data_IF_639799926849
#
_entry.id   IF_639799926849
#
_cell.length_a   1.000
_cell.length_b   1.000
_cell.length_c   1.000
_cell.angle_alpha   90.00
_cell.angle_beta   90.00
_cell.angle_gamma   90.00
#
_symmetry.space_group_name_H-M   'P 1'
#
loop_
_entity.id
_entity.type
_entity.pdbx_description
1 polymer ?
#
# COMPACT_ATOMS: atom_id res chain seq x y z
N UNK A 1 29.17 55.55 -5.11
CA UNK A 1 29.41 54.19 -6.15
C UNK A 1 28.58 52.96 -4.96
N UNK A 2 27.31 53.31 -4.85
CA UNK A 2 26.84 52.39 -3.38
C UNK A 2 26.36 50.88 -4.02
N UNK A 3 26.80 50.11 -3.63
CA UNK A 3 26.91 48.51 -3.84
C UNK A 3 24.97 48.01 -2.73
N UNK A 4 24.66 47.67 -4.09
CA UNK A 4 23.06 47.10 -3.78
C UNK A 4 23.27 45.59 -2.45
N UNK A 5 23.32 46.15 -1.65
CA UNK A 5 23.10 45.15 -0.94
C UNK A 5 21.93 43.88 -1.06
N UNK A 6 22.02 42.83 -1.95
CA UNK A 6 21.05 42.09 -2.92
C UNK A 6 20.88 41.42 -0.88
N UNK A 7 19.92 41.57 -0.36
CA UNK A 7 19.31 40.62 0.39
C UNK A 7 18.91 39.42 -0.27
N UNK A 8 18.62 38.47 0.11
CA UNK A 8 17.78 37.28 -0.56
C UNK A 8 16.46 36.91 0.06
N UNK A 9 15.39 37.65 -0.31
CA UNK A 9 14.14 37.35 0.58
C UNK A 9 14.38 36.36 1.17
N UNK A 10 14.36 36.71 2.37
CA UNK A 10 13.69 35.82 3.25
C UNK A 10 11.90 35.47 3.23
N UNK A 11 11.56 34.41 2.48
CA UNK A 11 10.18 34.28 2.11
C UNK A 11 9.40 34.07 4.16
N UNK A 12 9.46 35.16 4.93
CA UNK A 12 8.59 35.32 5.69
C UNK A 12 7.24 34.39 5.60
N UNK A 13 7.32 33.03 5.54
CA UNK A 13 6.18 32.33 5.42
C UNK A 13 5.53 32.73 6.77
N UNK A 14 4.35 32.88 6.97
CA UNK A 14 3.69 32.67 8.14
C UNK A 14 3.85 32.08 9.21
N UNK A 15 3.95 31.86 10.46
CA UNK A 15 4.93 30.88 11.30
C UNK A 15 4.73 29.50 11.49
N UNK A 16 3.22 29.40 11.12
CA UNK A 16 2.42 28.12 10.87
C UNK A 16 2.59 27.16 9.94
N UNK A 17 3.79 27.86 9.09
CA UNK A 17 3.06 27.07 7.49
C UNK A 17 3.94 25.81 7.59
N UNK A 18 3.65 24.36 6.89
CA UNK A 18 4.44 23.57 6.68
C UNK A 18 6.08 23.47 6.26
N UNK A 19 6.75 23.46 6.88
CA UNK A 19 8.65 23.48 6.18
C UNK A 19 9.63 22.05 6.26
N UNK A 20 9.57 22.00 4.52
CA UNK A 20 10.65 20.86 4.02
C UNK A 20 11.94 21.27 4.26
N UNK A 21 12.76 20.32 4.74
CA UNK A 21 13.87 20.37 4.77
C UNK A 21 14.92 19.19 3.44
N UNK A 22 15.19 18.98 2.42
CA UNK A 22 15.58 17.86 1.86
C UNK A 22 16.85 17.49 2.37
N UNK A 23 17.29 16.29 2.46
CA UNK A 23 18.26 15.86 3.69
C UNK A 23 19.07 15.31 2.32
N UNK A 24 18.52 14.42 1.50
CA UNK A 24 19.05 13.33 0.27
C UNK A 24 17.54 13.59 -1.12
N UNK A 25 18.89 13.41 -2.43
CA UNK A 25 17.46 12.96 -3.18
C UNK A 25 18.23 12.35 -4.30
N UNK A 26 17.47 11.46 -5.45
CA UNK A 26 18.21 10.80 -6.31
C UNK A 26 16.87 10.74 -7.23
N UNK A 27 17.22 9.70 -8.59
CA UNK A 27 15.99 9.79 -9.61
C UNK A 27 15.01 8.68 -8.93
N UNK A 28 15.10 7.96 -7.55
CA UNK A 28 14.78 7.16 -7.13
C UNK A 28 13.98 7.11 -5.54
N UNK A 29 15.09 7.74 -5.36
CA UNK A 29 14.89 8.44 -3.69
C UNK A 29 14.73 9.66 -3.19
N UNK A 30 13.58 10.13 -2.36
CA UNK A 30 14.17 11.76 -1.68
C UNK A 30 13.92 11.25 0.09
N UNK A 31 14.59 12.04 0.74
CA UNK A 31 14.61 11.96 2.38
C UNK A 31 14.55 13.52 2.44
N UNK A 32 13.46 13.39 3.21
CA UNK A 32 13.21 14.86 3.80
C UNK A 32 12.23 15.10 5.30
N UNK A 33 13.09 16.00 6.15
CA UNK A 33 11.87 16.48 7.29
C UNK A 33 10.91 17.13 7.07
N UNK A 34 9.86 16.92 7.21
CA UNK A 34 8.57 17.78 7.30
C UNK A 34 7.99 18.28 8.65
N UNK A 35 8.64 19.92 9.12
CA UNK A 35 8.35 19.94 10.48
C UNK A 35 7.50 21.68 10.15
N UNK A 36 6.91 21.82 11.33
CA UNK A 36 5.82 22.66 11.91
C UNK A 36 4.37 22.04 10.71
N UNK A 37 3.71 20.46 11.41
CA UNK A 37 3.04 19.99 11.15
C UNK A 37 2.15 19.34 12.26
N UNK A 38 1.66 18.53 11.95
CA UNK A 38 0.82 17.82 12.80
C UNK A 38 0.94 16.30 12.57
N UNK A 39 0.57 15.73 12.97
CA UNK A 39 0.89 13.53 12.71
C UNK A 39 -0.24 13.43 11.68
N UNK A 40 -1.46 14.29 11.95
CA UNK A 40 -2.76 13.31 11.11
C UNK A 40 -2.63 13.98 9.52
N UNK A 41 -1.72 15.32 9.45
CA UNK A 41 -1.45 15.28 8.04
C UNK A 41 -0.30 15.21 7.47
N UNK A 42 0.89 14.70 7.91
CA UNK A 42 2.15 13.95 8.06
C UNK A 42 1.46 12.69 7.35
N UNK A 43 0.83 12.19 8.08
CA UNK A 43 0.23 10.54 7.66
C UNK A 43 -1.06 10.54 6.81
N UNK A 44 -1.59 11.43 6.03
CA UNK A 44 -2.38 12.04 5.33
C UNK A 44 -1.65 12.15 4.09
N UNK A 45 -0.39 13.19 3.85
CA UNK A 45 0.33 12.97 2.79
C UNK A 45 1.00 11.55 2.40
N UNK A 46 1.29 11.14 3.28
CA UNK A 46 2.14 9.68 3.72
C UNK A 46 1.20 8.91 3.08
N UNK A 47 -0.17 8.42 3.02
CA UNK A 47 -0.85 7.59 2.54
C UNK A 47 -1.35 8.18 1.16
N UNK A 48 -1.41 9.23 0.90
CA UNK A 48 -2.20 9.88 -0.45
C UNK A 48 -0.51 9.31 -1.85
N UNK A 49 0.39 9.57 -1.15
CA UNK A 49 1.22 9.70 -2.15
C UNK A 49 1.77 7.59 -2.42
N UNK A 50 0.92 7.23 -1.52
CA UNK A 50 1.04 6.06 -1.98
C UNK A 50 0.31 5.49 -2.50
N UNK A 51 -1.49 5.86 -2.49
CA UNK A 51 -2.71 5.01 -2.51
C UNK A 51 -3.15 5.97 -4.00
N UNK A 52 -3.23 7.20 -4.02
CA UNK A 52 -4.15 8.03 -4.56
C UNK A 52 -3.47 8.92 -5.81
N UNK A 53 -1.92 8.79 -5.75
CA UNK A 53 -1.37 9.63 -6.89
C UNK A 53 -1.99 8.69 -8.01
N UNK A 54 -2.23 9.44 -9.16
CA UNK A 54 -2.57 8.53 -10.66
C UNK A 54 -1.27 7.88 -11.26
N UNK A 55 -1.05 7.09 -11.93
CA UNK A 55 -0.38 6.18 -12.37
C UNK A 55 -1.05 5.74 -14.04
N UNK A 56 -0.03 5.11 -14.89
CA UNK A 56 -0.96 4.44 -16.07
C UNK A 56 0.02 3.05 -15.81
N UNK A 57 -0.72 1.43 -16.11
CA UNK A 57 -0.46 0.15 -16.06
C UNK A 57 -1.21 -0.04 -17.18
N UNK A 58 -0.97 -1.75 -17.47
CA UNK A 58 -1.67 -2.59 -18.31
C UNK A 58 -2.93 -2.76 -17.86
N UNK A 59 -3.91 -2.84 -18.22
CA UNK A 59 -5.40 -3.08 -17.66
C UNK A 59 -5.80 -4.05 -18.95
N UNK A 60 -6.26 -3.53 -19.82
CA UNK A 60 -6.57 -4.58 -20.40
C UNK A 60 -5.47 -5.69 -21.89
N UNK A 61 -5.77 -6.35 -21.39
CA UNK A 61 -4.52 -7.76 -22.37
C UNK A 61 -5.35 -8.64 -23.23
N UNK A 62 -5.47 -8.06 -25.16
CA UNK A 62 -5.74 -9.20 -25.96
C UNK A 62 -5.07 -9.89 -26.14
N UNK A 63 -4.96 -11.17 -25.91
CA UNK A 63 -4.38 -12.57 -26.68
C UNK A 63 -4.62 -12.91 -27.95
N UNK A 64 -3.73 -12.76 -28.80
CA UNK A 64 -4.34 -13.34 -30.40
C UNK A 64 -3.52 -14.74 -30.49
N UNK A 65 -2.65 -14.76 -29.83
CA UNK A 65 -1.96 -16.27 -29.89
C UNK A 65 -1.07 -16.08 -28.40
N UNK A 66 -1.10 -17.10 -27.72
CA UNK A 66 -0.55 -17.98 -27.07
C UNK A 66 -0.16 -19.64 -27.14
N UNK A 67 1.25 -19.90 -27.23
CA UNK A 67 1.59 -21.35 -27.45
C UNK A 67 2.76 -21.52 -26.33
N UNK A 68 3.06 -20.53 -25.10
CA UNK A 68 4.02 -20.56 -24.29
C UNK A 68 3.68 -21.15 -23.42
N UNK A 69 4.42 -21.88 -22.54
CA UNK A 69 4.24 -22.49 -21.29
C UNK A 69 3.29 -21.78 -20.15
N UNK A 70 2.73 -20.82 -20.39
CA UNK A 70 2.25 -19.75 -19.45
C UNK A 70 0.67 -19.78 -19.54
N UNK A 71 -0.11 -19.98 -18.69
CA UNK A 71 -1.60 -19.30 -18.69
C UNK A 71 -1.85 -18.00 -19.50
N UNK A 72 -2.84 -17.66 -19.83
CA UNK A 72 -3.39 -16.46 -20.52
C UNK A 72 -3.07 -15.22 -19.48
N UNK A 73 -4.11 -16.12 -18.27
CA UNK A 73 -3.88 -15.07 -16.85
C UNK A 73 -2.88 -14.51 -16.14
N UNK A 74 -2.02 -15.32 -16.61
CA UNK A 74 -0.69 -15.84 -15.33
C UNK A 74 0.48 -14.98 -16.31
N UNK A 75 0.10 -14.61 -17.33
CA UNK A 75 0.89 -13.39 -18.90
C UNK A 75 0.30 -12.03 -18.91
N UNK A 76 -0.99 -11.52 -18.37
CA UNK A 76 -1.86 -10.84 -17.88
C UNK A 76 -1.47 -10.45 -17.13
N UNK A 77 -1.24 -11.04 -15.63
CA UNK A 77 -1.08 -10.56 -14.71
C UNK A 77 0.09 -9.90 -14.59
N UNK A 78 1.23 -10.31 -15.40
CA UNK A 78 2.81 -10.11 -15.22
C UNK A 78 2.63 -8.81 -15.98
N UNK A 79 2.68 -8.63 -17.16
CA UNK A 79 2.09 -7.69 -17.61
C UNK A 79 1.66 -6.49 -16.64
N UNK A 80 0.28 -6.18 -16.29
CA UNK A 80 -0.10 -5.70 -15.47
C UNK A 80 0.93 -4.73 -14.61
N UNK A 81 1.84 -5.53 -14.26
CA UNK A 81 2.81 -4.82 -13.52
C UNK A 81 4.30 -4.32 -13.69
N UNK A 82 4.06 -4.42 -15.15
CA UNK A 82 5.24 -3.67 -15.66
C UNK A 82 5.42 -2.11 -15.09
N UNK A 83 6.93 -1.31 -14.74
CA UNK A 83 6.39 0.21 -14.39
C UNK A 83 6.36 0.46 -16.06
N UNK A 84 5.72 1.62 -15.79
CA UNK A 84 4.79 2.62 -18.01
C UNK A 84 5.47 3.22 -16.86
N UNK A 85 6.30 4.72 -17.93
CA UNK A 85 6.40 5.86 -17.75
C UNK A 85 4.98 6.48 -17.51
N UNK A 86 4.66 7.32 -16.66
CA UNK A 86 3.61 8.31 -16.38
C UNK A 86 3.68 9.70 -15.57
N UNK A 87 4.86 9.88 -16.13
CA UNK A 87 5.24 11.64 -16.24
C UNK A 87 4.25 12.69 -16.69
N UNK A 88 3.75 12.23 -18.05
CA UNK A 88 2.50 13.08 -18.75
C UNK A 88 0.97 12.37 -18.21
N UNK A 89 1.19 11.15 -17.32
CA UNK A 89 -0.53 10.80 -16.90
C UNK A 89 -1.72 12.05 -16.66
N UNK A 90 -1.21 12.80 -16.31
CA UNK A 90 -1.79 14.18 -16.23
C UNK A 90 -3.03 14.56 -17.12
N UNK A 91 -2.46 14.27 -18.49
CA UNK A 91 -2.59 14.77 -19.73
C UNK A 91 -3.72 13.72 -20.37
N UNK A 92 -3.79 12.74 -19.72
CA UNK A 92 -5.00 11.08 -19.72
C UNK A 92 -6.42 11.31 -18.82
N UNK A 93 -7.71 11.12 -19.89
CA UNK A 93 -8.42 11.38 -19.02
C UNK A 93 -8.58 10.06 -18.43
N UNK A 94 -9.65 9.14 -17.26
CA UNK A 94 -9.63 8.19 -16.79
C UNK A 94 -10.89 8.12 -17.52
N UNK A 95 -10.67 6.54 -18.08
CA UNK A 95 -11.59 5.92 -19.39
C UNK A 95 -13.44 5.80 -18.52
N UNK A 96 -13.70 5.91 -17.79
CA UNK A 96 -14.63 5.61 -16.86
C UNK A 96 -15.36 7.86 -17.17
N UNK A 97 -14.47 8.58 -17.05
CA UNK A 97 -14.84 9.84 -17.13
C UNK A 97 -14.49 10.22 -18.53
N UNK A 98 -14.76 9.65 -19.68
CA UNK A 98 -14.79 9.66 -20.58
C UNK A 98 -15.61 9.17 -22.07
N UNK A 99 -16.21 9.95 -22.54
CA UNK A 99 -17.31 9.57 -24.03
C UNK A 99 -16.59 8.50 -25.15
N UNK A 100 -16.11 7.80 -24.61
CA UNK A 100 -15.93 6.57 -25.45
C UNK A 100 -16.36 5.34 -25.18
N UNK A 101 -16.64 4.66 -25.60
CA UNK A 101 -17.09 3.16 -26.10
C UNK A 101 -16.64 1.99 -24.87
N UNK A 102 -14.99 1.79 -25.04
CA UNK A 102 -14.07 1.34 -24.28
C UNK A 102 -13.09 2.17 -23.59
N UNK A 103 -11.93 2.31 -25.23
CA UNK A 103 -10.78 2.76 -24.66
C UNK A 103 -10.89 3.98 -26.40
N UNK A 104 -10.16 4.99 -26.06
CA UNK A 104 -9.76 6.23 -26.88
C UNK A 104 -8.41 6.73 -26.55
N UNK A 105 -7.67 6.97 -27.59
CA UNK A 105 -6.51 8.22 -27.54
C UNK A 105 -5.91 9.11 -26.43
N UNK A 106 -7.18 9.60 -25.81
CA UNK A 106 -7.80 10.13 -24.88
C UNK A 106 -7.48 9.92 -23.31
N UNK A 107 -7.76 8.60 -23.26
CA UNK A 107 -7.73 7.50 -21.88
C UNK A 107 -7.25 6.65 -21.53
N UNK A 108 -6.16 6.20 -23.00
CA UNK A 108 -5.52 5.32 -22.88
C UNK A 108 -3.86 5.20 -23.55
N UNK A 109 -3.49 4.41 -23.51
CA UNK A 109 -2.14 3.88 -24.15
C UNK A 109 -2.13 2.62 -24.86
N UNK A 110 -2.02 2.13 -25.88
CA UNK A 110 -1.81 1.10 -26.76
C UNK A 110 -0.02 0.56 -26.94
N UNK A 111 0.02 -1.02 -26.60
CA UNK A 111 1.51 -1.52 -26.27
C UNK A 111 0.91 -2.92 -27.53
N UNK A 112 1.86 -3.59 -28.49
CA UNK A 112 1.66 -4.47 -28.91
C UNK A 112 3.00 -5.15 -28.36
N UNK A 113 3.25 -6.78 -28.61
CA UNK A 113 4.08 -7.27 -28.16
C UNK A 113 3.51 -8.68 -29.43
N UNK A 114 4.86 -9.06 -29.81
CA UNK A 114 4.97 -10.03 -30.87
C UNK A 114 6.25 -10.67 -30.77
N UNK A 115 6.14 -11.77 -30.46
CA UNK A 115 7.35 -12.74 -30.10
C UNK A 115 7.63 -14.08 -30.39
N UNK A 116 7.94 -14.65 -31.38
CA UNK A 116 7.92 -16.06 -31.97
C UNK A 116 9.50 -16.60 -31.96
N UNK A 117 9.63 -17.84 -31.28
CA UNK A 117 10.84 -18.16 -31.25
C UNK A 117 11.08 -19.63 -31.93
N UNK A 118 11.93 -18.78 -33.03
CA UNK A 118 12.36 -19.91 -34.19
C UNK A 118 13.94 -20.89 -34.25
N UNK A 119 14.36 -20.12 -33.47
CA UNK A 119 16.25 -20.57 -32.60
C UNK A 119 15.41 -21.82 -31.70
N UNK A 120 16.53 -22.89 -31.74
CA UNK A 120 16.58 -24.23 -30.91
C UNK A 120 16.60 -23.79 -29.42
N UNK A 121 17.58 -22.44 -29.00
CA UNK A 121 18.18 -21.91 -28.00
C UNK A 121 16.61 -21.26 -27.18
N UNK A 122 16.53 -21.04 -25.78
CA UNK A 122 14.95 -20.76 -24.86
C UNK A 122 15.31 -18.55 -25.40
N UNK A 123 14.24 -18.14 -26.49
CA UNK A 123 14.08 -16.62 -26.40
C UNK A 123 13.61 -16.60 -25.11
N UNK A 124 14.02 -15.48 -24.58
CA UNK A 124 13.33 -14.63 -23.65
C UNK A 124 12.76 -13.01 -24.00
N UNK A 125 11.85 -12.90 -23.65
CA UNK A 125 10.95 -12.25 -23.89
C UNK A 125 10.84 -11.29 -22.77
N UNK A 126 10.81 -10.04 -22.73
CA UNK A 126 11.46 -9.25 -22.08
C UNK A 126 10.10 -7.54 -22.10
N UNK A 127 10.37 -6.92 -21.26
CA UNK A 127 9.65 -5.51 -21.25
C UNK A 127 9.85 -4.63 -22.56
N UNK A 128 10.89 -4.55 -22.89
CA UNK A 128 11.78 -3.58 -23.85
C UNK A 128 11.23 -4.24 -25.50
N UNK A 129 10.49 -5.20 -24.78
CA UNK A 129 9.94 -6.15 -26.55
C UNK A 129 8.52 -5.47 -26.59
N UNK A 130 8.29 -5.30 -25.76
CA UNK A 130 6.56 -4.10 -25.87
C UNK A 130 7.13 -3.01 -26.61
N UNK A 131 6.16 -2.65 -27.60
CA UNK A 131 6.19 -1.56 -28.71
C UNK A 131 4.95 -0.85 -28.31
N UNK A 132 4.95 0.13 -27.41
CA UNK A 132 4.17 1.21 -27.28
C UNK A 132 3.75 2.47 -28.84
N UNK A 133 2.31 2.57 -29.04
CA UNK A 133 1.68 3.40 -29.69
C UNK A 133 2.13 4.75 -29.90
N UNK A 134 2.81 5.46 -30.88
CA UNK A 134 3.43 6.37 -31.02
C UNK A 134 2.99 7.53 -30.91
N UNK A 135 1.79 7.70 -30.61
CA UNK A 135 0.74 8.60 -30.85
C UNK A 135 0.41 10.17 -29.83
N UNK A 136 0.81 9.45 -28.88
CA UNK A 136 1.47 10.45 -27.53
C UNK A 136 2.46 11.34 -27.92
N UNK A 137 2.01 12.16 -27.56
CA UNK A 137 3.54 13.31 -28.10
C UNK A 137 4.24 13.50 -26.62
N UNK A 138 3.92 12.85 -25.29
CA UNK A 138 5.21 12.24 -24.43
C UNK A 138 5.68 11.26 -24.34
N UNK A 139 5.79 9.98 -23.90
CA UNK A 139 6.62 9.20 -23.64
C UNK A 139 6.02 8.11 -22.77
N UNK A 140 4.56 8.41 -22.14
CA UNK A 140 3.54 7.83 -21.24
C UNK A 140 3.49 6.61 -21.85
N UNK A 141 3.35 5.87 -20.91
CA UNK A 141 2.72 4.54 -21.07
C UNK A 141 4.30 3.89 -21.90
N UNK A 142 5.30 4.27 -21.90
CA UNK A 142 6.45 3.56 -22.43
C UNK A 142 6.66 2.50 -21.40
N UNK A 143 7.17 1.38 -21.56
CA UNK A 143 8.25 0.38 -20.28
C UNK A 143 9.25 0.96 -19.74
N UNK A 144 9.19 0.92 -18.57
CA UNK A 144 10.59 2.07 -17.57
C UNK A 144 11.62 0.41 -17.88
N UNK A 145 12.73 1.06 -18.65
CA UNK A 145 13.77 -0.13 -18.39
C UNK A 145 15.28 0.63 -17.48
N UNK A 146 15.67 -0.24 -16.50
CA UNK A 146 16.63 0.38 -15.58
C UNK A 146 17.89 -0.30 -15.05
N UNK A 147 17.61 -1.37 -15.97
CA UNK A 147 18.59 -2.43 -15.69
C UNK A 147 19.77 -2.19 -16.07
N UNK A 148 21.05 -2.34 -15.99
CA UNK A 148 21.99 -2.41 -17.05
C UNK A 148 22.43 -2.67 -18.36
N UNK A 149 21.58 -4.12 -18.24
CA UNK A 149 21.45 -4.68 -19.57
C UNK A 149 20.54 -4.14 -21.11
N UNK A 150 19.72 -3.24 -20.20
CA UNK A 150 18.80 -2.19 -21.38
C UNK A 150 17.67 -3.37 -21.40
N UNK A 151 17.53 -4.15 -20.79
CA UNK A 151 15.98 -5.77 -21.12
C UNK A 151 15.03 -5.29 -20.82
N UNK A 152 14.58 -4.53 -19.12
CA UNK A 152 13.31 -4.24 -18.36
C UNK A 152 13.33 -6.00 -17.68
N UNK A 153 12.07 -5.58 -17.31
CA UNK A 153 11.22 -7.16 -16.60
C UNK A 153 11.04 -8.07 -17.82
N UNK A 154 11.33 -9.35 -17.45
CA UNK A 154 11.09 -10.66 -18.00
C UNK A 154 9.68 -10.90 -17.74
N UNK A 155 8.86 -11.05 -19.12
CA UNK A 155 7.50 -11.38 -19.28
C UNK A 155 7.27 -13.07 -19.00
N UNK A 156 8.46 -13.46 -20.15
CA UNK A 156 8.24 -14.95 -20.54
C UNK A 156 9.42 -15.38 -21.28
N UNK A 157 9.26 -16.70 -21.29
CA UNK A 157 10.42 -17.79 -22.04
C UNK A 157 9.93 -18.57 -23.08
N UNK A 158 10.13 -18.46 -24.37
CA UNK A 158 9.75 -19.14 -25.45
C UNK A 158 11.01 -20.39 -25.72
N UNK A 159 10.16 -21.56 -25.98
CA UNK A 159 11.01 -22.53 -26.75
C UNK A 159 10.49 -22.46 -28.23
N UNK A 160 11.48 -23.30 -29.01
CA UNK A 160 11.12 -23.20 -30.46
C UNK A 160 10.03 -23.48 -30.62
N UNK A 161 9.79 -22.92 -31.67
CA UNK A 161 8.03 -22.99 -32.32
C UNK A 161 7.32 -22.35 -31.20
N UNK A 162 7.47 -21.54 -30.22
CA UNK A 162 6.33 -21.13 -29.70
C UNK A 162 6.07 -19.19 -29.92
N UNK A 163 5.07 -19.10 -29.87
CA UNK A 163 4.62 -17.66 -30.49
C UNK A 163 3.66 -17.14 -29.26
N UNK A 164 3.90 -16.16 -28.71
CA UNK A 164 3.01 -15.22 -27.95
C UNK A 164 3.12 -13.83 -28.93
N UNK A 165 1.59 -13.54 -29.05
CA UNK A 165 1.21 -12.49 -29.96
C UNK A 165 -0.36 -11.96 -29.39
N UNK A 166 0.20 -10.66 -28.70
CA UNK A 166 -0.74 -10.08 -27.69
C UNK A 166 -0.88 -8.36 -28.17
N UNK A 167 -2.12 -7.89 -27.10
CA UNK A 167 -2.26 -6.39 -27.88
C UNK A 167 -2.27 -5.85 -25.77
N UNK A 168 -2.14 -4.84 -25.43
CA UNK A 168 -2.35 -4.42 -24.10
C UNK A 168 -2.95 -2.58 -24.22
N UNK A 169 -3.67 -2.56 -23.43
CA UNK A 169 -4.46 -1.28 -23.15
C UNK A 169 -4.34 -1.20 -21.72
N UNK A 170 -3.28 0.17 -21.72
CA UNK A 170 -2.85 1.20 -20.90
C UNK A 170 -3.86 1.59 -20.14
N UNK A 171 -4.25 1.66 -19.02
CA UNK A 171 -5.36 3.12 -18.59
C UNK A 171 -4.89 3.64 -17.46
N UNK A 172 -5.24 4.35 -17.04
CA UNK A 172 -5.03 5.27 -16.15
C UNK A 172 -6.09 5.01 -14.67
N UNK A 173 -5.15 4.99 -13.39
CA UNK A 173 -5.77 4.40 -12.62
C UNK A 173 -4.93 5.07 -10.98
N UNK A 174 -5.55 4.20 -9.88
CA UNK A 174 -5.00 4.65 -8.70
C UNK A 174 -4.71 3.40 -7.73
N UNK A 175 -3.47 3.27 -7.01
CA UNK A 175 -3.00 2.12 -6.31
C UNK A 175 -4.77 1.41 -5.16
N UNK A 176 -5.37 2.68 -5.06
CA UNK A 176 -6.45 2.17 -4.48
C UNK A 176 -7.71 0.93 -5.00
N UNK A 177 -7.23 1.15 -6.61
CA UNK A 177 -8.24 0.11 -7.47
C UNK A 177 -7.57 -0.61 -7.98
N UNK A 178 -6.31 -1.17 -7.79
CA UNK A 178 -4.92 -2.40 -8.00
C UNK A 178 -3.58 -1.81 -7.04
N UNK A 179 -2.78 -2.59 -6.79
CA UNK A 179 -1.70 -2.18 -6.22
C UNK A 179 -0.25 -2.13 -7.73
N UNK A 180 -0.96 -2.13 -8.58
CA UNK A 180 -0.38 -2.21 -9.61
C UNK A 180 -0.21 -0.70 -10.21
N UNK A 181 -1.00 0.79 -9.98
CA UNK A 181 -0.93 1.91 -9.90
C UNK A 181 0.04 2.07 -9.09
N UNK A 182 0.60 1.46 -8.10
CA UNK A 182 1.29 2.38 -6.95
C UNK A 182 2.66 2.94 -7.49
N UNK A 183 2.97 4.63 -7.59
CA UNK A 183 4.35 5.48 -7.64
C UNK A 183 5.03 4.48 -6.85
N UNK A 184 5.14 4.32 -5.44
CA UNK A 184 6.25 4.50 -4.60
C UNK A 184 6.40 2.89 -4.67
N UNK A 185 7.98 2.66 -3.98
CA UNK A 185 7.81 1.55 -3.64
C UNK A 185 7.71 0.88 -2.18
N UNK A 186 8.56 1.71 -1.48
CA UNK A 186 8.14 2.40 -0.28
C UNK A 186 8.43 3.49 0.52
N UNK A 187 7.49 4.06 1.75
CA UNK A 187 7.96 4.93 2.53
C UNK A 187 7.87 4.74 3.58
N UNK A 188 9.19 5.11 4.06
CA UNK A 188 9.21 5.32 5.39
C UNK A 188 9.21 6.90 5.87
N UNK A 189 9.10 6.44 7.31
CA UNK A 189 8.08 7.53 7.79
C UNK A 189 8.35 7.12 9.70
N UNK A 190 9.16 8.42 10.17
CA UNK A 190 9.46 8.47 11.46
C UNK A 190 9.32 10.00 11.78
N UNK A 191 8.83 9.70 13.72
CA UNK A 191 9.15 11.03 14.46
C UNK A 191 9.34 10.51 15.31
N UNK A 192 10.17 11.55 16.74
CA UNK A 192 10.52 11.24 17.49
C UNK A 192 11.63 10.25 18.22
N UNK A 193 12.52 10.35 17.55
CA UNK A 193 13.37 9.22 17.47
C UNK A 193 14.21 8.59 18.65
N UNK A 194 14.02 9.61 20.14
CA UNK A 194 13.98 9.57 21.22
C UNK A 194 12.92 8.98 22.11
N UNK A 195 12.05 9.16 21.76
CA UNK A 195 10.38 8.93 22.27
C UNK A 195 10.58 9.72 23.34
N UNK A 196 10.83 10.71 23.15
CA UNK A 196 10.28 11.99 24.28
C UNK A 196 9.12 12.48 24.48
N UNK A 197 7.84 11.87 23.38
CA UNK A 197 6.51 12.12 23.89
C UNK A 197 5.95 10.43 24.64
N UNK A 198 6.76 9.53 24.55
CA UNK A 198 6.39 8.38 25.66
C UNK A 198 5.05 7.84 24.80
N UNK A 199 5.05 7.68 23.14
CA UNK A 199 4.30 7.21 22.12
C UNK A 199 4.46 5.38 21.91
N UNK A 200 6.00 5.23 22.34
CA UNK A 200 6.35 3.79 22.59
C UNK A 200 6.21 3.92 24.05
N UNK A 201 6.05 2.56 24.45
CA UNK A 201 6.50 1.50 25.78
C UNK A 201 7.69 0.26 25.52
N UNK A 202 8.39 0.90 25.36
CA UNK A 202 9.83 0.08 24.57
C UNK A 202 9.68 -1.13 25.55
N UNK A 203 10.01 -2.00 24.89
CA UNK A 203 10.06 -3.55 25.47
C UNK A 203 11.78 -4.03 25.46
N UNK A 204 11.91 -4.85 26.63
CA UNK A 204 13.07 -5.43 26.99
C UNK A 204 13.33 -6.13 27.88
N UNK A 205 13.95 -7.18 28.19
CA UNK A 205 14.73 -8.06 29.10
C UNK A 205 14.64 -7.75 30.03
N UNK A 206 14.23 -8.38 31.63
CA UNK A 206 14.03 -8.46 32.93
C UNK A 206 16.07 -7.62 33.44
N UNK A 207 16.54 -7.97 32.79
CA UNK A 207 18.06 -7.45 33.19
C UNK A 207 18.95 -6.92 32.23
N UNK A 208 18.17 -6.11 31.54
CA UNK A 208 18.71 -5.30 30.58
C UNK A 208 18.04 -3.57 30.39
N UNK A 209 18.38 -2.75 29.18
CA UNK A 209 17.89 -1.39 29.50
C UNK A 209 17.21 -1.19 28.07
N UNK A 210 16.16 -0.67 27.62
CA UNK A 210 15.82 -0.01 26.30
C UNK A 210 16.83 0.32 25.33
N UNK A 211 17.76 1.37 25.87
CA UNK A 211 19.21 2.11 25.12
C UNK A 211 19.84 0.98 24.86
N UNK A 212 19.89 -0.04 25.16
CA UNK A 212 20.91 -1.03 24.95
C UNK A 212 20.25 -2.14 24.25
N UNK A 213 19.03 -2.48 24.23
CA UNK A 213 18.43 -3.34 23.12
C UNK A 213 17.83 -2.77 21.94
N UNK A 214 17.36 -1.81 21.99
CA UNK A 214 16.87 -0.81 20.88
C UNK A 214 18.49 -0.37 19.90
N UNK A 215 18.17 -0.40 18.54
CA UNK A 215 19.63 0.63 18.00
C UNK A 215 19.01 1.43 17.31
N UNK A 216 19.58 2.65 17.72
CA UNK A 216 18.73 4.38 17.86
C UNK A 216 18.91 4.45 16.02
N UNK A 217 17.70 5.36 16.04
CA UNK A 217 17.64 5.71 14.30
C UNK A 217 18.33 6.52 13.68
N UNK A 218 19.00 6.50 12.77
CA UNK A 218 19.89 7.58 11.92
C UNK A 218 19.52 8.69 12.32
N UNK A 219 17.89 9.30 12.60
CA UNK A 219 17.27 10.42 12.82
C UNK A 219 17.61 11.30 14.46
N UNK A 220 17.79 10.32 15.30
CA UNK A 220 18.63 10.44 16.47
C UNK A 220 19.52 11.52 16.30
N UNK A 221 20.15 11.44 15.98
CA UNK A 221 21.31 12.53 15.43
C UNK A 221 21.03 13.69 15.23
N UNK A 222 19.75 14.21 14.88
CA UNK A 222 19.32 15.20 14.14
C UNK A 222 18.39 16.17 15.20
N UNK A 223 17.79 15.03 16.46
CA UNK A 223 17.14 15.82 18.21
C UNK A 223 18.16 15.85 18.94
N UNK A 224 18.13 16.59 19.89
CA UNK A 224 18.53 16.64 20.81
C UNK A 224 18.16 15.12 21.97
N UNK A 225 18.79 14.45 22.54
CA UNK A 225 18.33 13.46 23.37
C UNK A 225 17.40 14.06 24.52
N UNK A 226 16.91 13.09 25.37
CA UNK A 226 16.44 13.30 26.93
C UNK A 226 17.47 13.49 27.45
N UNK A 227 17.10 14.72 28.01
CA UNK A 227 18.23 15.21 29.17
C UNK A 227 17.62 14.38 31.00
N UNK A 228 19.11 13.84 31.76
CA UNK A 228 18.65 13.35 32.92
C UNK A 228 18.03 14.33 33.77
N UNK A 229 16.83 13.91 34.00
CA UNK A 229 15.61 14.68 35.21
C UNK A 229 15.17 15.72 34.50
N UNK A 230 14.97 15.59 33.11
CA UNK A 230 13.86 16.64 32.92
C UNK A 230 12.28 16.44 33.16
N UNK A 231 11.78 16.97 33.65
CA UNK A 231 10.62 16.05 33.66
C UNK A 231 9.83 15.81 32.33
N UNK A 232 8.81 15.10 32.36
CA UNK A 232 8.26 14.58 31.04
C UNK A 232 7.24 15.75 30.97
N UNK A 233 7.00 16.07 29.34
CA UNK A 233 6.17 17.44 29.14
C UNK A 233 4.97 16.36 28.35
N UNK A 234 3.88 16.75 29.15
CA UNK A 234 2.43 16.31 28.74
C UNK A 234 2.05 16.55 27.59
N UNK A 235 2.07 18.24 27.51
CA UNK A 235 1.78 19.27 26.18
C UNK A 235 2.38 18.90 25.20
N UNK A 236 3.75 18.68 24.97
CA UNK A 236 4.62 18.09 23.95
C UNK A 236 3.83 17.78 23.01
N UNK A 237 3.62 18.15 21.49
CA UNK A 237 3.13 17.09 20.51
C UNK A 237 3.94 16.92 19.29
N UNK A 238 3.73 15.81 18.38
CA UNK A 238 4.65 15.59 17.07
C UNK A 238 4.40 16.56 16.27
N UNK A 239 5.76 17.63 15.87
CA UNK A 239 5.58 18.75 15.24
C UNK A 239 6.81 18.37 13.51
N UNK A 240 7.97 17.43 14.07
CA UNK A 240 8.69 17.31 13.12
C UNK A 240 8.82 15.66 12.50
N UNK A 241 8.61 15.44 11.43
CA UNK A 241 8.62 14.36 10.52
C UNK A 241 9.38 13.76 9.82
N UNK A 242 10.14 12.79 9.59
CA UNK A 242 11.25 11.99 8.53
C UNK A 242 10.59 11.29 7.94
N UNK A 243 10.74 11.43 6.40
CA UNK A 243 10.12 10.72 5.36
C UNK A 243 11.54 10.31 4.29
N UNK A 244 11.25 8.86 3.53
CA UNK A 244 12.26 8.47 2.62
C UNK A 244 11.06 7.79 2.05
N UNK A 245 11.05 8.80 0.69
CA UNK A 245 10.30 8.29 -0.39
C UNK A 245 10.90 7.20 -1.20
N UNK A 246 10.85 6.16 -1.49
CA UNK A 246 11.30 5.62 -2.81
C UNK A 246 10.47 5.43 -3.61
N UNK A 247 10.29 5.51 -4.72
CA UNK A 247 9.62 5.52 -6.20
C UNK A 247 10.02 4.78 -6.76
N UNK A 248 8.45 3.89 -7.36
CA UNK A 248 8.44 2.48 -8.68
C UNK A 248 9.19 2.60 -10.04
N UNK A 249 9.86 3.65 -10.01
CA UNK A 249 10.28 4.25 -11.47
C UNK A 249 9.44 4.18 -12.43
N UNK A 250 8.31 4.76 -11.86
CA UNK A 250 6.92 5.41 -13.05
C UNK A 250 7.00 6.68 -13.19
N UNK A 251 7.36 7.44 -12.34
CA UNK A 251 7.56 8.91 -12.43
C UNK A 251 8.84 9.25 -11.14
N UNK A 252 9.56 10.54 -11.46
CA UNK A 252 10.34 11.07 -9.98
C UNK A 252 9.96 10.94 -9.02
N UNK A 253 10.22 10.42 -7.66
CA UNK A 253 10.01 11.31 -6.61
C UNK A 253 9.00 12.69 -6.10
N UNK A 254 9.70 13.66 -7.09
CA UNK A 254 9.60 15.00 -6.69
C UNK A 254 7.98 15.51 -7.15
N UNK A 255 7.33 14.43 -8.43
CA UNK A 255 6.15 14.11 -8.89
C UNK A 255 5.05 13.96 -8.45
N UNK A 256 5.49 12.58 -7.63
CA UNK A 256 4.75 11.53 -6.89
C UNK A 256 4.50 12.69 -5.56
N UNK A 257 5.63 13.57 -4.79
CA UNK A 257 5.16 14.14 -3.77
C UNK A 257 4.00 15.46 -4.28
N UNK A 258 4.74 16.34 -5.39
CA UNK A 258 3.37 17.55 -5.97
C UNK A 258 2.41 16.86 -6.21
N UNK A 259 2.17 15.84 -6.55
CA UNK A 259 0.59 15.08 -6.96
C UNK A 259 0.21 14.42 -6.05
N UNK A 260 0.84 14.07 -5.12
CA UNK A 260 -0.03 13.68 -3.69
C UNK A 260 -0.41 15.40 -2.80
N UNK A 261 0.25 16.13 -3.02
CA UNK A 261 -0.02 17.59 -2.29
C UNK A 261 -1.69 17.81 -3.46
N UNK A 262 -1.32 17.66 -4.51
CA UNK A 262 -2.56 18.34 -5.85
C UNK A 262 -3.76 17.32 -5.30
N UNK A 263 -3.55 16.49 -5.23
CA UNK A 263 -4.33 14.85 -4.81
C UNK A 263 -5.84 16.05 -3.56
N UNK A 264 -4.40 15.47 -2.15
CA UNK A 264 -5.29 16.55 -1.11
C UNK A 264 -5.47 17.59 -1.33
N UNK A 265 -5.12 18.43 -1.93
CA UNK A 265 -5.63 19.76 -1.65
C UNK A 265 -7.32 19.29 -3.07
N UNK A 266 -7.48 18.88 -4.03
CA UNK A 266 -8.60 17.91 -4.64
C UNK A 266 -9.80 17.90 -3.93
N UNK A 267 -9.16 16.71 -3.23
CA UNK A 267 -10.55 16.06 -1.98
C UNK A 267 -10.71 17.35 -0.80
N UNK A 268 -10.24 18.27 -0.63
CA UNK A 268 -10.40 19.18 0.36
C UNK A 268 -11.47 20.22 -0.40
N UNK A 269 -10.97 20.54 -1.86
CA UNK A 269 -11.33 21.39 -2.73
C UNK A 269 -12.88 20.89 -3.08
N UNK A 270 -12.88 19.36 -3.09
CA UNK A 270 -14.45 18.76 -3.17
C UNK A 270 -15.18 18.11 -2.38
N UNK A 271 -14.93 18.66 -0.49
CA UNK A 271 -15.51 18.45 0.62
C UNK A 271 -16.13 19.84 0.48
N UNK A 272 -15.44 20.52 0.35
CA UNK A 272 -16.05 22.27 0.32
C UNK A 272 -17.08 22.68 -0.58
N UNK A 273 -16.49 22.23 -2.22
CA UNK A 273 -17.81 22.35 -3.01
C UNK A 273 -19.44 22.01 -2.39
N UNK A 274 -18.63 20.49 -1.97
CA UNK A 274 -20.14 19.61 -1.56
C UNK A 274 -20.50 19.86 -0.25
N UNK A 275 -20.04 20.54 0.56
CA UNK A 275 -20.86 21.66 1.64
C UNK A 275 -21.60 22.87 1.45
N UNK A 276 -20.53 23.79 0.54
CA UNK A 276 -21.20 24.61 -0.30
C UNK A 276 -21.17 25.23 -1.15
N UNK A 277 -22.41 24.57 -2.03
CA UNK A 277 -21.81 24.27 -3.64
C UNK A 277 -22.30 25.88 -4.11
N UNK A 278 -22.93 27.26 -3.80
CA UNK A 278 -23.19 28.57 -3.68
C UNK A 278 -21.80 29.27 -3.90
N UNK A 279 -21.36 28.59 -2.98
CA UNK A 279 -19.84 29.66 -2.59
C UNK A 279 -18.61 28.70 -3.31
N UNK A 280 -18.39 27.69 -3.46
CA UNK A 280 -17.46 26.99 -4.30
C UNK A 280 -17.79 26.63 -5.73
N UNK A 281 -18.87 26.84 -6.16
CA UNK A 281 -19.30 26.65 -7.70
C UNK A 281 -19.67 25.60 -8.00
N UNK A 282 -20.60 24.68 -7.08
CA UNK A 282 -21.03 23.59 -7.66
C UNK A 282 -22.63 24.47 -8.25
N UNK A 283 -22.91 24.00 -9.52
CA UNK A 283 -24.55 23.17 -9.86
C UNK A 283 -25.36 22.91 -8.71
N UNK A 284 -26.46 23.41 -8.65
CA UNK A 284 -27.65 22.54 -8.25
C UNK A 284 -27.86 21.09 -8.72
N UNK A 285 -27.07 20.59 -9.34
CA UNK A 285 -27.41 18.90 -10.11
C UNK A 285 -27.20 17.78 -9.07
N UNK A 286 -27.69 16.88 -9.24
CA UNK A 286 -28.16 16.04 -8.21
C UNK A 286 -26.86 15.71 -7.56
N UNK A 287 -26.81 15.41 -6.62
CA UNK A 287 -25.31 14.54 -5.45
C UNK A 287 -25.39 13.10 -5.60
N UNK A 288 -24.69 12.55 -6.25
CA UNK A 288 -23.48 11.86 -6.30
C UNK A 288 -22.51 12.45 -5.45
N UNK A 289 -22.54 12.07 -4.34
CA UNK A 289 -21.21 12.60 -3.45
C UNK A 289 -20.04 11.44 -4.06
N UNK A 290 -18.73 11.97 -3.38
CA UNK A 290 -17.76 10.74 -3.92
C UNK A 290 -17.48 9.22 -3.31
N UNK A 291 -18.83 8.72 -3.98
CA UNK A 291 -18.65 6.84 -3.26
C UNK A 291 -16.91 6.15 -3.83
N UNK A 292 -17.14 5.24 -3.11
CA UNK A 292 -15.86 4.41 -3.08
C UNK A 292 -16.71 3.49 -4.27
N UNK A 293 -15.41 2.59 -4.62
CA UNK A 293 -15.97 1.99 -6.06
C UNK A 293 -17.02 0.83 -5.10
N UNK A 294 -18.11 1.39 -5.96
CA UNK A 294 -19.54 0.77 -5.03
C UNK A 294 -19.12 -0.84 -5.78
N UNK A 295 -19.13 -1.74 -4.69
CA UNK A 295 -19.70 -3.71 -4.74
C UNK A 295 -20.77 -3.70 -5.53
N UNK A 296 -21.29 -3.80 -6.25
CA UNK A 296 -22.29 -3.70 -6.87
C UNK A 296 -23.74 -4.83 -6.04
N UNK A 297 -24.34 -4.38 -5.04
CA UNK A 297 -25.27 -4.07 -4.12
C UNK A 297 -26.55 -3.90 -4.12
N UNK A 298 -27.05 -3.48 -5.96
CA UNK A 298 -28.41 -3.61 -6.14
C UNK A 298 -29.38 -4.49 -6.78
N UNK A 299 -30.45 -4.88 -6.63
CA UNK A 299 -30.68 -5.78 -7.24
C UNK A 299 -31.57 -5.40 -8.79
N UNK A 300 -30.63 -5.01 -9.60
CA UNK A 300 -31.49 -4.58 -11.25
C UNK A 300 -30.71 -5.33 -12.71
N UNK A 301 -31.39 -6.32 -12.62
CA UNK A 301 -31.27 -6.93 -14.19
C UNK A 301 -30.00 -6.89 -14.33
N UNK A 302 -29.51 -8.54 -14.89
CA UNK A 302 -28.63 -8.42 -15.82
C UNK A 302 -29.04 -8.70 -17.64
N UNK A 303 -28.61 -7.85 -18.54
CA UNK A 303 -29.33 -8.03 -19.91
C UNK A 303 -29.06 -9.58 -20.74
N UNK A 304 -28.84 -10.36 -19.95
CA UNK A 304 -28.32 -11.78 -20.35
C UNK A 304 -28.72 -12.72 -19.91
N UNK A 305 -30.17 -13.09 -19.77
CA UNK A 305 -31.19 -13.98 -19.13
C UNK A 305 -31.30 -14.75 -20.57
N UNK A 306 -30.37 -15.67 -20.38
CA UNK A 306 -31.00 -17.41 -21.49
C UNK A 306 -31.66 -17.88 -20.75
N UNK A 307 -32.67 -18.37 -21.50
CA UNK A 307 -34.01 -19.45 -20.87
C UNK A 307 -33.73 -20.45 -20.36
N UNK A 308 -33.97 -20.87 -19.46
CA UNK A 308 -34.70 -22.36 -18.83
C UNK A 308 -33.89 -23.49 -18.03
N UNK A 309 -33.93 -23.38 -16.87
CA UNK A 309 -33.56 -24.56 -15.77
C UNK A 309 -34.47 -23.65 -14.41
N UNK A 310 -35.50 -24.52 -14.45
CA UNK A 310 -36.22 -24.68 -13.25
C UNK A 310 -35.77 -25.74 -11.93
N UNK A 311 -35.65 -25.29 -10.60
CA UNK A 311 -35.29 -26.06 -9.62
C UNK A 311 -36.27 -25.82 -8.85
N UNK A 312 -36.21 -27.03 -8.17
CA UNK A 312 -37.74 -27.39 -7.63
C UNK A 312 -37.84 -27.11 -6.00
N UNK A 313 -37.83 -25.81 -5.38
CA UNK A 313 -37.80 -24.77 -4.29
C UNK A 313 -38.06 -23.56 -4.19
N UNK A 314 -39.32 -23.07 -3.61
CA UNK A 314 -39.63 -21.80 -3.38
C UNK A 314 -39.15 -21.15 -2.65
N UNK A 315 -39.10 -19.82 -3.32
CA UNK A 315 -38.72 -18.19 -2.94
C UNK A 315 -40.01 -18.19 -1.91
N UNK A 316 -39.65 -17.97 -0.20
CA UNK A 316 -40.61 -17.24 0.20
C UNK A 316 -39.44 -16.00 1.46
N UNK A 317 -39.56 -15.24 1.35
CA UNK A 317 -38.73 -13.81 2.04
C UNK A 317 -39.31 -13.99 2.83
N UNK A 318 -38.76 -13.56 4.57
CA UNK A 318 -39.70 -12.37 5.70
C UNK A 318 -38.75 -12.55 6.60
N UNK A 319 -38.14 -11.06 6.91
CA UNK A 319 -38.15 -10.20 7.96
C UNK A 319 -37.51 -9.44 7.97
N UNK A 320 -38.05 -8.02 7.73
CA UNK A 320 -37.81 -6.79 7.74
C UNK A 320 -38.83 -6.16 9.56
N UNK A 321 -37.99 -5.83 10.80
CA UNK A 321 -39.04 -4.79 11.59
C UNK A 321 -39.95 -6.27 12.75
N UNK A 322 -39.80 -5.37 13.75
CA UNK A 322 -40.75 -5.62 15.00
C UNK A 322 -40.34 -6.86 16.37
N UNK A 323 -39.97 -6.25 17.23
CA UNK A 323 -40.05 -6.48 19.31
C UNK A 323 -40.27 -7.78 19.37
N UNK A 324 -39.56 -8.52 20.06
CA UNK A 324 -40.26 -9.53 21.19
C UNK A 324 -40.39 -9.25 22.08
N UNK A 325 -41.45 -9.30 22.87
CA UNK A 325 -41.94 -8.84 24.31
C UNK A 325 -41.99 -10.33 24.97
N UNK A 326 -41.20 -10.41 26.33
CA UNK A 326 -41.84 -10.97 27.79
C UNK A 326 -41.02 -10.23 28.64
N UNK A 327 -41.98 -9.52 29.24
CA UNK A 327 -41.45 -9.34 31.02
C UNK A 327 -42.39 -10.84 31.74
N UNK A 328 -41.80 -10.56 33.23
CA UNK A 328 -41.15 -9.58 33.73
C UNK A 328 -40.59 -10.39 35.21
N UNK A 329 -39.97 -9.79 36.50
CA UNK A 329 -39.98 -10.01 37.76
C UNK A 329 -39.07 -9.11 38.68
N UNK A 330 -39.06 -7.90 38.55
CA UNK A 330 -38.48 -7.10 39.35
C UNK A 330 -37.66 -7.66 40.80
N UNK A 331 -36.34 -7.02 41.10
CA UNK A 331 -36.11 -7.09 42.27
C UNK A 331 -34.77 -6.08 42.60
N UNK A 332 -34.38 -5.18 42.95
CA UNK A 332 -33.42 -4.24 43.72
C UNK A 332 -32.31 -4.70 45.16
N UNK A 333 -31.59 -4.07 44.65
CA UNK A 333 -30.48 -3.96 46.18
C UNK A 333 -29.27 -5.01 46.42
N UNK A 334 -28.07 -4.62 46.24
CA UNK A 334 -27.19 -4.51 47.76
C UNK A 334 -26.55 -5.80 48.05
N UNK A 335 -25.20 -4.78 47.87
CA UNK A 335 -24.06 -5.42 48.66
C UNK A 335 -23.41 -6.94 48.92
N UNK A 336 -22.18 -6.52 49.61
CA UNK A 336 -21.55 -7.91 50.63
C UNK A 336 -20.67 -9.11 49.77
N UNK A 337 -19.26 -8.08 50.49
CA UNK A 337 -17.90 -9.52 50.05
C UNK A 337 -18.02 -10.73 51.08
N UNK A 338 -18.13 -11.74 50.72
CA UNK A 338 -17.21 -12.65 51.68
C UNK A 338 -16.36 -13.99 51.33
N UNK A 339 -15.41 -14.19 51.98
CA UNK A 339 -14.38 -15.42 51.71
C UNK A 339 -14.88 -16.59 51.36
N UNK A 340 -14.37 -17.76 51.52
CA UNK A 340 -13.50 -19.16 51.35
C UNK A 340 -13.95 -20.82 51.91
N UNK A 341 -12.92 -20.98 51.90
CA UNK A 341 -13.11 -22.99 52.29
C UNK A 341 -13.32 -23.94 51.10
N UNK A 342 -13.29 -24.95 50.90
CA UNK A 342 -11.93 -25.60 51.12
C UNK A 342 -11.65 -27.21 50.97
N UNK A 343 -10.69 -27.41 50.65
CA UNK A 343 -9.76 -28.23 50.13
C UNK A 343 -10.29 -30.49 50.24
N UNK A 344 -10.27 -30.76 49.56
CA UNK A 344 -9.91 -32.38 49.71
C UNK A 344 -9.64 -33.36 48.44
N UNK A 345 -8.32 -33.67 47.85
CA UNK A 345 -8.34 -34.90 48.00
C UNK A 345 -9.19 -36.06 47.10
N UNK A 346 -8.62 -36.44 45.82
CA UNK A 346 -7.71 -37.62 45.65
C UNK A 346 -8.89 -38.80 45.17
N UNK A 347 -8.29 -39.71 44.42
CA UNK A 347 -8.45 -41.04 44.47
C UNK A 347 -8.88 -41.80 43.05
N UNK A 348 -7.52 -42.80 41.77
CA UNK A 348 -7.46 -43.44 41.36
C UNK A 348 -8.34 -44.64 40.99
N UNK A 349 -8.34 -45.14 39.92
CA UNK A 349 -8.62 -46.27 39.36
C UNK A 349 -8.41 -46.56 37.60
N UNK A 350 -7.99 -48.15 37.41
CA UNK A 350 -7.35 -48.31 36.34
C UNK A 350 -7.74 -49.79 35.79
N UNK A 351 -7.86 -49.80 34.58
CA UNK A 351 -8.01 -50.89 33.66
C UNK A 351 -7.27 -50.84 32.40
N UNK A 352 -6.46 -51.58 31.85
CA UNK A 352 -6.34 -52.63 31.13
C UNK A 352 -7.03 -53.14 29.75
N UNK A 353 -6.46 -52.90 28.81
CA UNK A 353 -4.84 -53.33 28.15
C UNK A 353 -4.48 -53.58 26.71
N UNK A 354 -3.86 -53.57 26.33
CA UNK A 354 -2.29 -54.39 26.01
C UNK A 354 -1.93 -55.45 25.51
N UNK A 355 -0.54 -54.81 24.62
CA UNK A 355 0.48 -55.45 23.93
C UNK A 355 1.21 -54.57 23.12
N UNK A 356 2.54 -54.25 23.26
CA UNK A 356 3.47 -55.19 23.53
C UNK A 356 3.84 -55.86 21.58
N UNK A 357 4.91 -55.85 21.30
CA UNK A 357 6.48 -55.84 21.91
C UNK A 357 7.53 -54.43 20.74
N UNK A 358 8.72 -54.06 21.07
CA UNK A 358 9.29 -54.67 22.36
C UNK A 358 10.93 -54.33 22.18
N UNK A 359 11.55 -53.01 23.22
CA UNK A 359 12.82 -53.14 23.44
C UNK A 359 13.79 -52.81 22.00
N UNK A 360 14.89 -52.39 22.85
CA UNK A 360 15.66 -52.01 24.38
C UNK A 360 17.34 -51.47 23.61
N UNK A 361 18.11 -50.53 24.54
CA UNK A 361 17.68 -50.32 25.65
C UNK A 361 18.69 -49.33 26.13
N UNK A 362 18.54 -47.98 27.40
CA UNK A 362 19.82 -46.96 28.32
C UNK A 362 20.91 -47.04 27.32
N UNK A 363 21.30 -45.49 28.32
CA UNK A 363 20.98 -44.82 29.04
C UNK A 363 22.25 -44.14 29.83
N UNK A 364 21.61 -42.09 30.17
CA UNK A 364 22.72 -41.62 31.21
C UNK A 364 23.80 -41.14 30.17
N UNK A 365 24.43 -39.77 30.13
CA UNK A 365 23.74 -38.57 31.32
C UNK A 365 24.85 -38.31 31.89
N UNK A 366 25.36 -36.90 31.33
CA UNK A 366 25.89 -35.60 31.93
C UNK A 366 26.79 -34.73 31.21
N UNK A 367 26.65 -33.25 31.72
CA UNK A 367 28.12 -32.26 31.09
C UNK A 367 28.05 -31.38 32.62
N UNK A 368 28.61 -30.48 32.59
CA UNK A 368 28.97 -29.71 31.42
C UNK A 368 30.32 -28.87 31.82
N UNK A 369 31.24 -28.35 31.12
CA UNK A 369 32.12 -27.27 31.00
C UNK A 369 33.81 -27.51 31.39
N UNK A 370 34.19 -26.78 30.33
CA UNK A 370 35.57 -25.74 30.56
C UNK A 370 36.24 -26.18 29.96
N UNK A 371 36.97 -24.59 29.02
CA UNK A 371 38.25 -24.30 28.68
C UNK A 371 39.41 -25.17 27.80
N UNK A 372 40.07 -24.35 26.88
CA UNK A 372 40.30 -23.12 26.24
C UNK A 372 41.44 -23.34 25.78
N UNK A 373 41.80 -22.59 24.32
CA UNK A 373 43.59 -22.50 24.13
C UNK A 373 44.12 -23.54 23.05
N UNK A 374 44.37 -23.55 22.28
CA UNK A 374 45.03 -22.51 20.74
C UNK A 374 46.20 -23.07 19.89
N UNK A 375 46.38 -22.06 18.90
CA UNK A 375 46.71 -22.53 17.91
C UNK A 375 46.32 -23.16 16.59
N UNK A 376 46.13 -23.15 15.30
CA UNK A 376 47.08 -22.27 14.79
C UNK A 376 46.31 -21.12 13.88
#
# INVERSE_FOLDING_TARGET
MDALHYDPMAMDGEPEQPQVKISAADSTRVDFELSRTNLPFANALRRIIQAEVPTIAIDLVEIEVNSSVLADEFIAHRLGLIPLDSKGVNELNYSRDCDCEQYCEQCSVSLTLHAKCTSDEIMKVYARDLVADGRHANSVGTPIITDPEGLGCLIAKLRKDQELKITCIAKKGIAKEHAKWMPTSAVGFEYDPHNKLHHLDMWFENNTDPEKEWPKSKYAQWEEPLQEGEPFDFDAVPNRFYFEVEASGTMEPDLIIQGGIRVLQQKIGGLLKGLDPRKYGGDDTDMDGPRSPDMNMDGGTTPWQDGGYTTPYGNNTAYGGGNTAYGGGTSYGGSATAYGSGTAYGGSSTSYGGSATGGSSTGYGSGPYSQSNSWQ
#
